data_IF_327627670172
#
_entry.id   IF_327627670172
#
_cell.length_a   1.000
_cell.length_b   1.000
_cell.length_c   1.000
_cell.angle_alpha   90.00
_cell.angle_beta   90.00
_cell.angle_gamma   90.00
#
_symmetry.space_group_name_H-M   'P 1'
#
loop_
_entity.id
_entity.type
_entity.pdbx_description
1 polymer ?
#
# COMPACT_ATOMS: atom_id res chain seq x y z
N UNK A 1 14.99 0.41 -4.71
CA UNK A 1 13.63 1.49 -4.46
C UNK A 1 13.71 1.98 -3.08
N UNK A 2 12.77 2.39 -2.98
CA UNK A 2 12.98 3.39 -1.24
C UNK A 2 13.28 2.09 -0.54
N UNK A 3 13.44 0.83 -0.46
CA UNK A 3 13.19 -0.15 0.03
C UNK A 3 14.32 -1.21 -0.09
N UNK A 4 15.15 -0.75 -1.31
CA UNK A 4 16.63 -1.15 -1.52
C UNK A 4 16.84 -2.42 -2.20
N UNK A 5 15.77 -2.96 -2.86
CA UNK A 5 15.33 -3.77 -3.33
C UNK A 5 16.49 -4.63 -4.61
N UNK A 6 16.85 -3.84 -5.49
CA UNK A 6 17.19 -3.90 -7.22
C UNK A 6 18.40 -3.24 -7.00
N UNK A 7 19.23 -2.30 -5.92
CA UNK A 7 20.12 -1.84 -6.20
C UNK A 7 21.65 -2.13 -5.64
N UNK A 8 21.45 -3.72 -4.54
CA UNK A 8 22.45 -3.82 -3.79
C UNK A 8 23.02 -3.41 -3.03
N UNK A 9 22.27 -2.27 -1.88
CA UNK A 9 22.76 -1.04 -1.40
C UNK A 9 21.56 -1.06 -0.24
N UNK A 10 21.96 -1.02 0.84
CA UNK A 10 20.82 -0.81 2.01
C UNK A 10 19.92 0.29 1.65
N UNK A 11 18.78 0.35 1.67
CA UNK A 11 17.69 1.61 1.67
C UNK A 11 18.25 2.59 2.64
N UNK A 12 18.14 3.84 2.86
CA UNK A 12 18.11 5.05 3.43
C UNK A 12 17.70 4.59 4.98
N UNK A 13 16.10 4.53 5.13
CA UNK A 13 15.45 3.37 5.73
C UNK A 13 16.43 2.83 6.88
N UNK A 14 17.26 1.33 6.17
CA UNK A 14 17.98 0.72 7.06
C UNK A 14 19.07 1.07 7.36
N UNK A 15 19.97 2.25 6.72
CA UNK A 15 21.08 2.50 7.31
C UNK A 15 20.30 3.52 8.61
N UNK A 16 19.47 4.40 8.24
CA UNK A 16 19.52 5.22 9.99
C UNK A 16 18.90 4.89 10.90
N UNK A 17 17.41 3.83 10.47
CA UNK A 17 16.86 3.52 11.62
C UNK A 17 17.56 1.82 12.54
N UNK A 18 18.51 1.41 11.35
CA UNK A 18 18.40 -0.29 11.96
C UNK A 18 17.33 -1.04 11.16
N UNK A 19 16.25 -1.15 10.89
CA UNK A 19 15.32 -1.69 11.21
C UNK A 19 15.26 -2.65 9.58
N UNK A 20 14.85 -3.79 9.82
CA UNK A 20 14.50 -4.63 8.28
C UNK A 20 13.01 -4.35 8.26
N UNK A 21 11.97 -4.40 8.75
CA UNK A 21 10.66 -3.93 8.21
C UNK A 21 10.71 -2.46 7.81
N UNK A 22 9.69 -2.50 6.93
CA UNK A 22 9.06 -1.21 6.43
C UNK A 22 7.57 -1.39 6.33
N UNK A 23 7.12 -2.36 6.40
CA UNK A 23 5.59 -2.28 6.82
C UNK A 23 4.89 -2.22 8.12
N UNK A 24 5.67 -2.29 8.77
CA UNK A 24 5.53 -1.75 10.70
C UNK A 24 6.53 -1.74 11.22
N UNK A 25 6.17 -0.30 11.50
CA UNK A 25 7.77 0.44 12.25
C UNK A 25 7.68 -0.14 13.90
N UNK A 26 6.79 -0.80 14.02
CA UNK A 26 6.60 -1.65 15.49
C UNK A 26 7.35 -2.64 15.59
N UNK A 27 7.55 -3.08 14.19
CA UNK A 27 8.38 -4.61 14.36
C UNK A 27 9.68 -4.36 13.19
N UNK A 28 11.13 -4.58 14.21
CA UNK A 28 12.19 -4.13 13.59
C UNK A 28 12.37 -5.40 12.65
N UNK A 29 12.35 -6.45 12.77
CA UNK A 29 12.33 -6.96 11.97
C UNK A 29 11.92 -7.84 11.25
N UNK A 30 11.83 -8.06 9.92
CA UNK A 30 10.47 -8.57 9.10
C UNK A 30 10.19 -10.51 9.62
N UNK A 31 8.83 -10.19 9.61
CA UNK A 31 7.90 -11.63 9.85
C UNK A 31 8.26 -12.27 8.51
N UNK A 32 9.51 -12.24 7.83
CA UNK A 32 9.53 -13.04 6.56
C UNK A 32 9.21 -14.39 6.00
N UNK A 33 8.65 -15.36 7.69
CA UNK A 33 8.22 -16.29 7.40
C UNK A 33 6.68 -16.89 7.07
N UNK A 34 5.61 -15.57 7.21
CA UNK A 34 4.33 -15.85 6.50
C UNK A 34 4.38 -16.17 5.29
N UNK A 35 5.14 -15.38 4.06
CA UNK A 35 5.08 -15.49 3.30
C UNK A 35 5.46 -16.71 2.53
N UNK A 36 6.61 -17.30 3.47
CA UNK A 36 6.67 -19.12 3.59
C UNK A 36 6.02 -19.82 3.66
N UNK A 37 5.11 -19.78 4.60
CA UNK A 37 4.24 -20.60 4.82
C UNK A 37 2.76 -20.39 3.90
N UNK A 38 2.83 -19.29 3.45
CA UNK A 38 1.62 -18.88 2.27
C UNK A 38 1.80 -20.01 1.32
N UNK A 39 2.79 -19.53 1.02
CA UNK A 39 3.69 -20.25 -0.54
C UNK A 39 3.83 -22.04 0.04
N UNK A 40 4.56 -22.19 0.86
CA UNK A 40 4.15 -23.74 1.46
C UNK A 40 2.72 -24.73 1.04
N UNK A 41 1.77 -23.86 1.70
CA UNK A 41 0.30 -24.39 1.82
C UNK A 41 -0.09 -24.20 0.41
N UNK A 42 0.07 -23.05 -0.77
CA UNK A 42 -0.83 -23.57 -1.39
C UNK A 42 -0.02 -24.09 -2.36
N UNK A 43 1.42 -24.95 -2.44
CA UNK A 43 2.18 -25.93 -3.12
C UNK A 43 1.46 -27.00 -3.20
N UNK A 44 0.97 -27.33 -1.96
CA UNK A 44 0.01 -28.88 -1.68
C UNK A 44 -0.28 -29.18 -2.47
N UNK A 45 -0.39 -30.58 -2.76
CA UNK A 45 -1.17 -31.48 -3.67
C UNK A 45 -2.88 -30.90 -4.58
N UNK A 46 -3.47 -31.64 -2.72
CA UNK A 46 -4.25 -31.32 -2.61
C UNK A 46 -5.41 -30.12 -2.96
N UNK A 47 -4.23 -28.68 -2.57
CA UNK A 47 -4.68 -27.24 -2.66
C UNK A 47 -4.47 -27.35 -3.62
N UNK A 48 -3.74 -27.40 -4.45
CA UNK A 48 -3.63 -27.35 -5.97
C UNK A 48 -4.55 -27.89 -6.75
N UNK A 49 -4.98 -29.39 -6.60
CA UNK A 49 -6.14 -29.68 -7.44
C UNK A 49 -7.36 -29.25 -7.15
N UNK A 50 -7.80 -28.30 -5.67
CA UNK A 50 -8.65 -27.76 -5.70
C UNK A 50 -9.01 -26.72 -6.00
N UNK A 51 -7.74 -25.84 -6.10
CA UNK A 51 -7.96 -24.45 -6.96
C UNK A 51 -7.28 -24.75 -8.92
N UNK A 52 -7.68 -25.84 -9.07
CA UNK A 52 -7.10 -26.09 -10.18
C UNK A 52 -6.56 -25.61 -11.26
N UNK A 53 -4.96 -25.40 -10.15
CA UNK A 53 -3.79 -24.70 -10.94
C UNK A 53 -2.86 -26.03 -11.69
N UNK A 54 -3.07 -26.98 -11.99
CA UNK A 54 -2.64 -27.83 -12.35
C UNK A 54 -1.09 -28.10 -12.48
N UNK A 55 -0.13 -28.07 -13.38
CA UNK A 55 1.29 -28.00 -13.03
C UNK A 55 1.81 -26.89 -13.43
N UNK A 56 1.40 -25.88 -13.03
CA UNK A 56 1.66 -24.37 -13.17
C UNK A 56 2.91 -23.97 -12.22
N UNK A 57 3.79 -23.88 -12.23
CA UNK A 57 4.65 -23.16 -11.16
C UNK A 57 4.60 -21.95 -10.76
N UNK A 58 5.02 -22.48 -9.13
CA UNK A 58 4.84 -21.09 -8.13
C UNK A 58 5.90 -20.24 -8.44
N UNK A 59 5.71 -19.30 -8.87
CA UNK A 59 7.00 -18.44 -8.91
C UNK A 59 7.09 -17.32 -7.76
N UNK A 60 8.11 -17.10 -7.06
CA UNK A 60 9.28 -16.51 -6.12
C UNK A 60 10.10 -15.66 -6.72
N UNK A 61 10.15 -15.33 -7.83
CA UNK A 61 11.49 -14.33 -8.32
C UNK A 61 10.99 -13.42 -8.53
N UNK A 62 11.66 -12.13 -8.76
CA UNK A 62 12.00 -10.49 -8.95
C UNK A 62 11.89 -10.06 -10.67
N UNK A 63 11.90 -11.35 -11.22
CA UNK A 63 11.18 -11.08 -12.68
C UNK A 63 10.69 -9.63 -13.32
N UNK A 64 9.44 -9.74 -13.03
CA UNK A 64 8.18 -8.91 -13.35
C UNK A 64 8.50 -7.80 -12.79
N UNK A 65 9.23 -7.69 -11.59
CA UNK A 65 9.39 -6.22 -10.75
C UNK A 65 10.63 -5.73 -11.49
N UNK A 66 11.64 -6.23 -11.89
CA UNK A 66 13.04 -6.01 -12.81
C UNK A 66 12.14 -5.20 -14.31
N UNK A 67 11.47 -5.92 -14.67
CA UNK A 67 11.11 -5.23 -16.23
C UNK A 67 10.28 -4.18 -16.19
N UNK A 68 9.16 -4.03 -14.69
CA UNK A 68 8.45 -2.80 -14.95
C UNK A 68 9.26 -1.81 -13.46
N UNK A 69 10.21 -1.74 -13.27
CA UNK A 69 11.45 -0.58 -12.84
C UNK A 69 10.76 0.73 -13.09
N UNK A 70 11.07 1.10 -14.45
CA UNK A 70 10.80 2.38 -15.03
C UNK A 70 9.47 2.69 -14.75
N UNK A 71 8.42 1.84 -14.47
CA UNK A 71 7.30 1.89 -14.20
C UNK A 71 6.76 2.74 -12.71
N UNK A 72 7.86 1.95 -12.05
CA UNK A 72 7.51 2.49 -10.70
C UNK A 72 7.14 4.56 -10.25
N UNK A 73 8.49 4.85 -10.91
CA UNK A 73 8.15 6.53 -10.57
C UNK A 73 7.24 7.02 -11.83
N UNK A 74 6.69 6.69 -12.08
CA UNK A 74 6.02 6.93 -13.32
C UNK A 74 4.39 7.71 -12.47
N UNK A 75 3.87 8.64 -12.78
CA UNK A 75 2.48 9.59 -12.02
C UNK A 75 1.39 9.04 -13.07
N UNK A 76 0.45 8.18 -12.37
CA UNK A 76 -0.66 8.20 -12.50
C UNK A 76 -2.19 9.13 -11.93
N UNK A 77 -1.06 10.49 -11.24
CA UNK A 77 -2.01 11.35 -11.09
C UNK A 77 -3.34 11.54 -12.21
N UNK A 78 -3.02 11.59 -13.75
CA UNK A 78 -4.57 12.30 -14.25
C UNK A 78 -5.26 11.23 -14.22
N UNK A 79 -5.10 9.85 -14.34
CA UNK A 79 -6.20 8.71 -14.27
C UNK A 79 -7.20 8.96 -12.63
N UNK A 80 -6.02 9.19 -11.95
CA UNK A 80 -7.17 9.34 -10.31
C UNK A 80 -8.01 10.57 -10.21
N UNK A 81 -7.15 11.68 -10.80
CA UNK A 81 -8.48 13.17 -11.27
C UNK A 81 -9.50 12.49 -12.19
N UNK A 82 -9.37 11.51 -13.01
CA UNK A 82 -10.40 11.35 -13.89
C UNK A 82 -11.70 10.51 -13.19
N UNK A 83 -10.76 9.48 -12.45
CA UNK A 83 -11.53 8.44 -12.08
C UNK A 83 -12.77 9.53 -10.70
N UNK A 84 -12.02 10.28 -9.94
CA UNK A 84 -12.67 11.41 -9.22
C UNK A 84 -13.64 12.29 -9.88
N UNK A 85 -13.41 12.16 -10.90
CA UNK A 85 -14.81 12.75 -11.58
C UNK A 85 -15.76 12.21 -12.03
N UNK A 86 -15.63 10.88 -12.13
CA UNK A 86 -16.63 10.02 -12.33
C UNK A 86 -17.34 9.09 -11.74
N UNK A 87 -16.51 8.57 -10.59
CA UNK A 87 -16.54 7.37 -9.50
C UNK A 87 -16.14 7.80 -8.14
N UNK A 88 -16.98 6.96 -7.44
CA UNK A 88 -16.42 7.41 -5.51
C UNK A 88 -14.85 6.15 -5.77
N UNK A 89 -13.98 7.03 -4.50
CA UNK A 89 -13.24 6.43 -4.88
C UNK A 89 -12.87 6.22 -2.88
N UNK A 90 -12.26 5.39 -2.47
CA UNK A 90 -11.47 4.71 -0.98
C UNK A 90 -9.87 5.16 -1.51
N UNK A 91 -9.41 5.89 -0.77
CA UNK A 91 -7.64 5.38 -0.82
C UNK A 91 -7.63 5.63 1.41
N UNK A 92 -7.24 4.56 1.04
CA UNK A 92 -6.74 4.18 2.80
C UNK A 92 -5.33 3.39 3.09
N UNK A 93 -4.73 4.60 4.44
CA UNK A 93 -3.17 3.73 4.54
C UNK A 93 -3.71 3.02 5.71
N UNK A 94 -2.38 2.26 6.34
CA UNK A 94 -2.45 1.66 7.67
C UNK A 94 -1.62 2.96 8.14
N UNK A 95 -1.74 2.99 9.57
CA UNK A 95 -1.35 3.91 10.47
C UNK A 95 0.60 3.74 10.52
N UNK A 96 0.84 2.54 10.76
CA UNK A 96 2.13 1.73 10.86
C UNK A 96 3.13 1.88 9.29
N UNK A 97 2.12 1.70 8.40
CA UNK A 97 3.35 1.84 7.24
C UNK A 97 4.12 2.94 6.76
N UNK A 98 5.50 2.32 6.56
CA UNK A 98 6.39 3.47 5.96
C UNK A 98 6.53 3.18 4.19
N UNK A 99 6.91 2.42 4.00
CA UNK A 99 6.99 2.47 2.53
C UNK A 99 6.13 3.16 1.75
N UNK A 100 4.35 3.14 1.94
CA UNK A 100 3.65 4.25 1.06
C UNK A 100 2.85 4.75 2.46
N UNK A 101 3.71 5.69 3.39
CA UNK A 101 3.34 6.22 4.22
C UNK A 101 1.74 7.30 4.23
N UNK A 102 1.01 7.13 4.95
CA UNK A 102 -0.18 7.47 5.55
C UNK A 102 0.42 9.69 5.23
N UNK A 103 1.45 9.82 5.61
CA UNK A 103 1.49 11.09 5.50
C UNK A 103 1.96 11.83 3.69
N UNK A 104 2.43 10.72 3.29
CA UNK A 104 2.87 11.08 1.59
C UNK A 104 1.54 11.00 0.79
N UNK A 105 0.64 10.04 0.97
CA UNK A 105 -0.58 9.66 0.30
C UNK A 105 -1.26 11.58 0.80
N UNK A 106 -1.68 11.72 1.82
CA UNK A 106 -1.89 13.15 2.30
C UNK A 106 -1.86 14.15 1.35
N UNK A 107 0.01 14.26 1.45
CA UNK A 107 0.63 15.22 0.87
C UNK A 107 0.28 15.60 -0.82
N UNK A 108 0.22 13.69 -1.30
CA UNK A 108 -0.12 13.40 -2.77
C UNK A 108 -1.75 14.27 -2.92
N UNK A 109 -2.61 13.81 -2.21
CA UNK A 109 -3.91 14.61 -2.00
C UNK A 109 -4.34 15.58 -2.24
N UNK A 110 -3.12 16.23 -1.33
CA UNK A 110 -3.24 17.84 -0.68
C UNK A 110 -2.97 18.47 -2.71
N UNK A 111 -2.05 17.59 -3.03
CA UNK A 111 -1.56 18.46 -4.27
C UNK A 111 -2.50 17.89 -5.77
N UNK A 112 -2.91 17.02 -5.49
CA UNK A 112 -4.00 16.67 -6.81
C UNK A 112 -5.38 17.33 -7.20
N UNK A 113 -5.00 17.67 -8.74
CA UNK A 113 -6.05 18.45 -8.78
C UNK A 113 -7.19 17.80 -9.47
N UNK A 114 -8.48 17.88 -8.91
CA UNK A 114 -9.64 16.72 -9.52
C UNK A 114 -10.38 17.66 -8.92
N UNK A 115 -11.98 16.74 -8.81
CA UNK A 115 -13.53 17.94 -8.97
C UNK A 115 -13.67 18.28 -7.53
N UNK A 116 -13.38 17.43 -6.62
CA UNK A 116 -13.28 17.88 -4.70
C UNK A 116 -12.04 18.67 -4.41
N UNK A 117 -10.71 19.08 -5.16
CA UNK A 117 -9.81 19.30 -4.86
C UNK A 117 -9.71 20.45 -3.35
N UNK A 118 -10.91 21.58 -3.87
CA UNK A 118 -10.77 22.57 -2.63
C UNK A 118 -11.70 22.28 -1.65
N UNK A 119 -12.43 21.85 -2.13
CA UNK A 119 -13.63 21.07 -1.28
C UNK A 119 -12.65 19.74 0.28
N UNK A 120 -11.73 19.22 -0.47
CA UNK A 120 -10.33 18.45 0.49
C UNK A 120 -9.47 19.19 1.04
N UNK A 121 -9.07 19.75 0.47
CA UNK A 121 -8.10 21.06 1.65
C UNK A 121 -8.67 21.64 2.59
N UNK A 122 -9.89 22.17 2.87
CA UNK A 122 -10.35 22.10 4.21
C UNK A 122 -11.46 20.77 4.55
N UNK A 123 -11.93 20.28 4.68
CA UNK A 123 -13.45 19.12 4.56
C UNK A 123 -12.42 18.64 6.29
N UNK A 124 -13.10 18.52 7.07
CA UNK A 124 -12.68 18.19 8.59
C UNK A 124 -12.73 16.92 8.41
N UNK A 125 -11.43 16.49 9.81
CA UNK A 125 -11.00 14.84 9.54
C UNK A 125 -12.23 14.47 10.99
N UNK A 126 -13.02 13.19 10.47
CA UNK A 126 -13.63 12.46 11.47
C UNK A 126 -13.11 11.26 11.98
N UNK A 127 -13.53 10.81 13.38
CA UNK A 127 -13.38 9.87 13.91
C UNK A 127 -14.15 8.61 13.30
N UNK A 128 -13.33 7.59 13.19
CA UNK A 128 -14.67 6.52 12.54
C UNK A 128 -14.17 5.34 13.50
N UNK A 129 -15.30 4.55 13.74
CA UNK A 129 -15.31 3.62 15.56
C UNK A 129 -16.31 2.46 14.49
N UNK A 130 -15.16 1.06 15.03
CA UNK A 130 -15.92 -0.50 14.73
C UNK A 130 -16.78 -0.86 16.04
N UNK A 131 -17.74 -0.56 16.24
CA UNK A 131 -18.19 -0.89 17.88
C UNK A 131 -17.51 0.46 18.39
N UNK A 132 -17.10 -0.30 19.54
CA UNK A 132 -16.85 0.95 20.94
C UNK A 132 -14.93 1.05 20.16
N UNK A 133 -14.53 0.63 19.25
CA UNK A 133 -13.39 0.87 18.70
C UNK A 133 -12.71 1.62 18.06
N UNK A 134 -11.91 3.18 18.10
CA UNK A 134 -11.57 3.99 17.55
C UNK A 134 -10.39 2.64 16.27
N UNK A 135 -11.16 2.68 15.59
CA UNK A 135 -10.74 2.00 13.95
C UNK A 135 -9.73 3.00 13.27
N UNK A 136 -10.11 4.07 13.32
CA UNK A 136 -9.45 5.25 12.38
C UNK A 136 -10.23 6.45 12.28
N UNK A 137 -9.26 7.26 11.25
CA UNK A 137 -10.03 8.44 10.93
C UNK A 137 -10.34 8.83 9.67
N UNK A 138 -11.10 9.31 9.20
CA UNK A 138 -11.64 9.37 7.70
C UNK A 138 -11.77 11.01 7.42
N UNK A 139 -12.02 10.75 5.99
CA UNK A 139 -12.03 12.31 5.70
C UNK A 139 -12.32 12.65 3.99
N UNK A 140 -13.80 13.80 3.48
CA UNK A 140 -14.63 13.30 2.69
C UNK A 140 -14.32 14.41 2.17
N UNK A 141 -14.62 14.64 0.36
CA UNK A 141 -14.20 15.98 -0.09
C UNK A 141 -15.07 14.97 -1.71
N UNK A 142 -16.24 15.72 -2.36
CA UNK A 142 -16.88 15.10 -3.61
C UNK A 142 -16.61 13.47 -3.69
N UNK A 143 -16.33 13.07 -4.72
CA UNK A 143 -16.26 11.40 -4.68
C UNK A 143 -14.77 10.96 -3.87
N UNK A 144 -14.14 11.56 -3.58
CA UNK A 144 -13.15 10.78 -2.59
C UNK A 144 -13.19 10.64 -1.36
N UNK A 145 -12.82 9.47 -0.69
CA UNK A 145 -12.97 9.23 0.99
C UNK A 145 -11.75 8.79 1.25
N UNK A 146 -10.57 9.32 2.41
CA UNK A 146 -9.30 9.34 3.13
C UNK A 146 -9.84 8.54 3.95
N UNK A 147 -9.08 7.44 4.07
CA UNK A 147 -9.16 6.90 5.44
C UNK A 147 -7.62 6.67 6.14
N UNK A 148 -7.60 6.65 7.42
CA UNK A 148 -6.39 6.17 8.17
C UNK A 148 -6.79 4.89 8.56
N UNK A 149 -6.21 3.95 8.90
CA UNK A 149 -6.76 2.94 9.14
C UNK A 149 -5.16 2.71 10.40
N UNK A 150 -6.13 2.28 11.92
CA UNK A 150 -5.16 2.61 13.21
C UNK A 150 -4.99 1.07 13.22
#
# INVERSE_FOLDING_TARGET
LLDGDLNNHNSLFKNVTGFDSYYDFLNTVDPSDELQYMAKYIQRDDIRATIHVGNSTFHTDSTVEQNLMLDVMQSVAPWVSELLSNYRVLLYNGQLDIIVAYPLTVNYLQNLKFSGSDEYKTAPRYKWYVGTDLAGYVKQAGNLTEGLVR
#
